data_IF_164275705389
#
_entry.id   IF_164275705389
#
_cell.length_a   1.000
_cell.length_b   1.000
_cell.length_c   1.000
_cell.angle_alpha   90.00
_cell.angle_beta   90.00
_cell.angle_gamma   90.00
#
_symmetry.space_group_name_H-M   'P 1'
#
loop_
_entity.id
_entity.type
_entity.pdbx_description
1 polymer ?
#
# COMPACT_ATOMS: atom_id res chain seq x y z
N UNK A 1 3.38 -26.68 4.74
CA UNK A 1 2.63 -25.59 5.44
C UNK A 1 3.89 -24.93 5.74
N UNK A 2 4.61 -25.58 7.15
CA UNK A 2 5.89 -24.93 7.47
C UNK A 2 6.99 -25.04 6.94
N UNK A 3 7.29 -25.36 5.58
CA UNK A 3 8.14 -25.33 4.22
C UNK A 3 8.09 -24.04 3.80
N UNK A 4 6.64 -23.69 3.64
CA UNK A 4 5.92 -22.40 2.65
C UNK A 4 6.53 -21.29 3.99
N UNK A 5 6.41 -21.31 5.14
CA UNK A 5 6.73 -20.56 6.39
C UNK A 5 8.44 -20.46 6.31
N UNK A 6 9.09 -20.95 6.38
CA UNK A 6 10.52 -21.32 6.49
C UNK A 6 11.10 -20.70 5.29
N UNK A 7 10.54 -21.29 3.88
CA UNK A 7 11.09 -20.65 2.45
C UNK A 7 10.48 -19.01 2.64
N UNK A 8 9.56 -18.35 3.27
CA UNK A 8 9.06 -17.15 2.98
C UNK A 8 9.68 -16.33 3.97
N UNK A 9 9.88 -16.57 4.95
CA UNK A 9 10.94 -16.15 6.49
C UNK A 9 12.52 -15.93 5.46
N UNK A 10 13.10 -16.90 4.59
CA UNK A 10 14.27 -16.87 3.79
C UNK A 10 13.75 -15.84 2.75
N UNK A 11 12.84 -15.98 2.21
CA UNK A 11 12.83 -14.78 0.79
C UNK A 11 12.40 -13.00 1.40
N UNK A 12 12.41 -13.04 2.93
CA UNK A 12 11.79 -12.17 3.22
C UNK A 12 13.37 -11.35 4.07
N UNK A 13 14.09 -12.52 4.37
CA UNK A 13 15.65 -11.91 4.53
C UNK A 13 16.81 -11.89 3.42
N UNK A 14 16.49 -12.30 2.24
CA UNK A 14 17.07 -12.51 1.12
C UNK A 14 17.30 -10.85 0.58
N UNK A 15 18.27 -10.33 0.33
CA UNK A 15 19.13 -9.47 -0.07
C UNK A 15 18.63 -9.33 -1.22
N UNK A 16 17.58 -9.89 -2.34
CA UNK A 16 17.45 -9.55 -3.50
C UNK A 16 16.90 -8.24 -3.47
N UNK A 17 17.51 -7.44 -3.71
CA UNK A 17 17.27 -6.02 -3.92
C UNK A 17 16.42 -5.55 -5.38
N UNK A 18 15.42 -6.23 -5.36
CA UNK A 18 14.10 -6.15 -6.00
C UNK A 18 14.03 -4.43 -5.35
N UNK A 19 14.33 -3.85 -7.14
CA UNK A 19 13.75 -1.60 -7.03
C UNK A 19 12.35 -2.27 -6.85
N UNK A 20 11.61 -2.00 -6.01
CA UNK A 20 10.36 -2.51 -5.42
C UNK A 20 9.93 -1.18 -4.90
N UNK A 21 9.80 -0.04 -6.15
CA UNK A 21 8.95 0.94 -5.58
C UNK A 21 7.99 1.08 -4.97
N UNK A 22 7.47 0.73 -3.83
CA UNK A 22 6.29 0.42 -3.49
C UNK A 22 6.07 1.36 -2.42
N UNK A 23 5.18 2.45 -2.69
CA UNK A 23 4.62 3.54 -2.15
C UNK A 23 3.91 3.05 -0.94
N UNK A 24 4.18 4.54 0.15
CA UNK A 24 3.23 4.33 1.26
C UNK A 24 1.84 4.23 0.79
N UNK A 25 0.98 5.05 0.04
CA UNK A 25 -0.16 4.97 -0.63
C UNK A 25 -0.71 3.23 -0.87
N UNK A 26 0.35 2.81 -1.80
CA UNK A 26 -0.28 1.30 -1.79
C UNK A 26 0.11 0.80 -0.44
N UNK A 27 0.51 0.91 0.73
CA UNK A 27 -0.07 0.39 1.92
C UNK A 27 -0.82 0.34 2.47
N UNK A 28 -1.47 1.81 1.92
CA UNK A 28 -3.10 1.95 2.46
C UNK A 28 -4.00 1.50 1.32
N UNK A 29 -3.72 1.28 0.30
CA UNK A 29 -4.62 0.35 -0.66
C UNK A 29 -4.79 -1.15 -0.47
N UNK A 30 -3.39 -1.93 0.33
CA UNK A 30 -3.64 -2.91 0.14
C UNK A 30 -4.32 -3.19 1.87
N UNK A 31 -4.96 -2.50 2.58
CA UNK A 31 -5.98 -2.54 3.62
C UNK A 31 -7.17 -3.29 2.82
N UNK A 32 -7.78 -2.81 2.05
CA UNK A 32 -9.34 -2.86 1.52
C UNK A 32 -9.53 -4.45 1.02
N UNK A 33 -8.27 -4.95 0.56
CA UNK A 33 -8.77 -6.62 -0.16
C UNK A 33 -8.32 -7.42 0.96
N UNK A 34 -7.74 -7.10 2.46
CA UNK A 34 -7.52 -7.73 3.40
C UNK A 34 -8.99 -7.65 4.30
N UNK A 35 -9.31 -6.35 4.44
CA UNK A 35 -10.91 -6.76 4.93
C UNK A 35 -11.93 -6.64 4.48
N UNK A 36 -11.98 -6.85 3.19
CA UNK A 36 -12.88 -7.91 1.88
C UNK A 36 -12.26 -9.36 2.68
N UNK A 37 -11.34 -9.74 2.49
CA UNK A 37 -10.81 -11.29 2.70
C UNK A 37 -10.96 -11.73 4.11
N UNK A 38 -10.87 -10.80 5.21
CA UNK A 38 -11.38 -11.09 6.67
C UNK A 38 -12.75 -11.36 6.40
N UNK A 39 -13.91 -10.82 5.85
CA UNK A 39 -15.01 -10.80 6.21
C UNK A 39 -15.38 -12.03 5.39
N UNK A 40 -14.88 -12.12 4.12
CA UNK A 40 -15.10 -13.59 3.87
C UNK A 40 -14.73 -14.93 4.26
N UNK A 41 -13.62 -14.92 4.86
CA UNK A 41 -13.19 -16.13 5.98
C UNK A 41 -14.46 -15.54 6.91
N UNK A 42 -14.82 -14.90 7.90
CA UNK A 42 -15.88 -15.08 8.61
C UNK A 42 -16.70 -15.60 8.29
N UNK A 43 -17.23 -14.62 6.72
CA UNK A 43 -18.63 -15.68 6.33
C UNK A 43 -18.66 -17.01 5.97
N UNK A 44 -17.55 -17.75 5.53
CA UNK A 44 -16.94 -18.73 5.43
C UNK A 44 -16.89 -19.66 6.61
N UNK A 45 -16.23 -19.39 7.29
CA UNK A 45 -16.62 -20.00 8.85
C UNK A 45 -17.71 -19.93 9.65
N UNK A 46 -18.87 -18.93 9.52
CA UNK A 46 -20.13 -18.84 9.89
C UNK A 46 -21.31 -20.26 8.98
N UNK A 47 -20.66 -20.15 7.21
CA UNK A 47 -21.59 -21.39 6.48
C UNK A 47 -21.09 -22.54 6.96
N UNK A 48 -19.84 -22.97 7.46
CA UNK A 48 -19.38 -24.16 7.23
C UNK A 48 -19.18 -25.02 6.02
N UNK A 49 -19.34 -23.93 5.02
CA UNK A 49 -19.22 -24.87 3.36
C UNK A 49 -17.85 -24.75 3.30
N UNK A 50 -17.57 -26.03 2.71
CA UNK A 50 -15.94 -26.24 2.04
C UNK A 50 -15.76 -25.10 0.51
N UNK A 51 -16.54 -24.94 -0.08
CA UNK A 51 -16.31 -24.28 -0.90
C UNK A 51 -15.98 -22.81 -0.90
N UNK A 52 -16.78 -22.20 0.13
CA UNK A 52 -16.70 -20.91 0.52
C UNK A 52 -15.35 -20.50 1.54
N UNK A 53 -15.15 -21.36 2.44
CA UNK A 53 -13.43 -21.88 3.03
C UNK A 53 -12.42 -21.63 1.86
N UNK A 54 -12.48 -22.38 0.69
CA UNK A 54 -11.39 -22.22 -0.68
C UNK A 54 -11.57 -21.29 -1.23
N UNK A 55 -12.51 -20.57 -1.39
CA UNK A 55 -12.96 -18.86 -2.06
C UNK A 55 -11.79 -17.64 -0.87
N UNK A 56 -12.17 -17.88 0.38
CA UNK A 56 -11.98 -17.49 1.54
C UNK A 56 -10.09 -17.49 1.66
N UNK A 57 -9.67 -18.21 1.50
CA UNK A 57 -8.42 -18.91 1.48
C UNK A 57 -7.90 -18.46 0.61
N UNK A 58 -7.96 -18.75 -0.77
CA UNK A 58 -7.47 -18.23 -1.84
C UNK A 58 -7.53 -16.45 -1.60
N UNK A 59 -8.32 -15.96 -1.56
CA UNK A 59 -8.35 -14.04 -1.34
C UNK A 59 -7.46 -13.60 -0.28
N UNK A 60 -7.76 -14.52 0.98
CA UNK A 60 -6.79 -14.17 2.00
C UNK A 60 -4.98 -14.20 1.84
N UNK A 61 -4.93 -15.52 1.30
CA UNK A 61 -3.55 -15.67 0.63
C UNK A 61 -3.03 -14.74 -0.60
N UNK A 62 -3.91 -14.21 -1.28
CA UNK A 62 -3.13 -13.65 -2.38
C UNK A 62 -2.87 -12.16 -1.66
N UNK A 63 -4.19 -11.40 -0.60
CA UNK A 63 -4.34 -10.39 -0.28
C UNK A 63 -3.06 -10.19 0.69
N UNK A 64 -2.82 -11.77 1.64
CA UNK A 64 -1.53 -10.86 2.40
C UNK A 64 -0.42 -10.86 1.89
N UNK A 65 -0.04 -11.91 0.80
CA UNK A 65 1.20 -12.27 0.07
C UNK A 65 1.63 -10.41 -0.64
N UNK A 66 0.23 -10.22 -1.29
CA UNK A 66 0.58 -8.88 -2.12
C UNK A 66 0.92 -7.61 -0.94
N UNK A 67 0.19 -7.06 0.39
CA UNK A 67 0.60 -6.77 1.38
C UNK A 67 2.40 -7.02 1.88
N UNK A 68 2.63 -7.96 2.20
CA UNK A 68 3.92 -8.46 2.30
C UNK A 68 4.95 -7.71 1.57
N UNK A 69 4.70 -8.23 0.22
CA UNK A 69 5.63 -7.61 -0.76
C UNK A 69 5.60 -6.10 -0.49
N UNK A 70 4.47 -5.22 -0.40
CA UNK A 70 4.39 -4.08 -0.27
C UNK A 70 4.87 -3.11 0.97
N UNK A 71 5.00 -3.92 2.13
CA UNK A 71 5.60 -3.84 3.59
C UNK A 71 7.24 -3.96 3.08
N UNK A 72 7.48 -4.79 2.18
CA UNK A 72 9.03 -5.35 1.93
C UNK A 72 9.86 -3.75 1.10
N UNK A 73 8.94 -3.64 0.32
CA UNK A 73 9.07 -2.87 -0.47
C UNK A 73 9.02 -1.06 0.32
N UNK A 74 8.28 -1.20 0.91
CA UNK A 74 8.20 0.43 1.67
C UNK A 74 9.16 0.63 2.88
N UNK A 75 9.62 -0.63 3.40
CA UNK A 75 10.77 -0.58 3.95
C UNK A 75 11.84 -0.35 3.94
N UNK A 76 12.17 -0.84 2.55
CA UNK A 76 13.29 -0.64 2.12
C UNK A 76 13.77 0.66 1.52
N UNK A 77 12.61 1.37 1.12
CA UNK A 77 12.17 2.96 0.98
C UNK A 77 12.37 4.03 2.25
N UNK A 78 12.15 3.19 3.72
CA UNK A 78 12.21 4.02 4.77
C UNK A 78 13.15 4.56 5.11
N UNK A 79 13.11 6.03 5.58
CA UNK A 79 14.23 6.66 5.68
C UNK A 79 15.04 7.10 7.31
N UNK A 80 14.27 5.62 8.12
CA UNK A 80 14.77 5.70 9.41
C UNK A 80 14.94 4.04 9.39
N UNK A 81 15.95 3.26 10.25
CA UNK A 81 16.00 1.72 10.86
C UNK A 81 14.80 1.61 11.59
N UNK A 82 14.44 2.49 12.38
CA UNK A 82 13.40 2.63 13.27
C UNK A 82 11.86 2.11 12.24
N UNK A 83 11.70 2.64 11.33
CA UNK A 83 10.49 3.01 10.50
C UNK A 83 10.46 1.92 9.35
N UNK A 84 11.39 1.66 9.13
CA UNK A 84 12.09 -0.18 8.55
C UNK A 84 11.15 -1.14 9.29
N UNK A 85 11.99 -1.10 10.17
CA UNK A 85 11.86 -2.57 11.25
C UNK A 85 10.37 -2.31 11.86
N UNK A 86 9.52 -0.87 11.90
CA UNK A 86 8.22 -0.89 12.31
C UNK A 86 7.22 -1.24 11.35
N UNK A 87 7.42 -1.34 9.89
CA UNK A 87 6.72 -1.00 8.55
C UNK A 87 6.76 -2.92 8.58
N UNK A 88 8.08 -3.83 8.74
CA UNK A 88 7.66 -5.11 8.84
C UNK A 88 7.15 -5.77 10.30
N UNK A 89 7.43 -5.21 11.14
CA UNK A 89 6.65 -5.80 12.66
C UNK A 89 5.06 -5.63 12.10
N UNK A 90 4.24 -4.37 11.54
CA UNK A 90 3.35 -4.72 11.61
C UNK A 90 2.43 -5.06 10.20
N UNK A 91 3.37 -5.26 9.30
CA UNK A 91 3.19 -6.43 8.05
C UNK A 91 2.95 -7.80 8.79
N UNK A 92 3.90 -8.39 9.61
CA UNK A 92 4.02 -9.52 9.92
C UNK A 92 2.97 -9.71 11.04
N UNK A 93 2.41 -9.32 11.73
CA UNK A 93 1.72 -8.94 12.84
C UNK A 93 -0.15 -9.19 12.03
N UNK A 94 -0.06 -8.40 11.30
CA UNK A 94 -1.41 -8.38 10.05
C UNK A 94 -1.23 -9.89 9.31
N UNK A 95 -0.05 -10.66 9.33
CA UNK A 95 -0.67 -11.89 8.79
C UNK A 95 -0.35 -13.09 9.63
N UNK A 96 -0.19 -12.62 10.99
CA UNK A 96 0.01 -13.52 12.10
C UNK A 96 -1.78 -13.95 12.50
N UNK A 97 -2.25 -12.51 12.83
CA UNK A 97 -3.55 -12.39 13.03
C UNK A 97 -4.34 -13.08 11.77
N UNK A 98 -4.73 -13.03 10.15
CA UNK A 98 -4.90 -13.42 9.27
C UNK A 98 -4.84 -15.40 9.59
N UNK A 99 -3.60 -15.18 9.60
CA UNK A 99 -3.49 -16.67 9.98
C UNK A 99 -4.07 -17.78 11.01
N UNK A 100 -4.01 -17.19 12.16
CA UNK A 100 -5.34 -17.55 13.10
C UNK A 100 -6.41 -17.31 12.70
N UNK A 101 -6.91 -16.85 12.41
CA UNK A 101 -8.48 -16.62 11.59
C UNK A 101 -8.51 -17.88 10.40
N UNK A 102 -7.81 -17.86 10.02
CA UNK A 102 -8.11 -19.04 8.37
C UNK A 102 -7.80 -20.25 9.49
N UNK A 103 -6.67 -20.29 10.34
CA UNK A 103 -6.89 -21.68 11.32
C UNK A 103 -7.97 -22.02 12.15
N UNK A 104 -9.02 -21.09 12.34
CA UNK A 104 -10.09 -20.91 13.07
C UNK A 104 -11.15 -21.42 12.66
N UNK A 105 -11.27 -20.82 10.73
CA UNK A 105 -12.31 -21.46 9.88
C UNK A 105 -11.65 -22.57 9.67
N UNK A 106 -10.80 -23.41 9.59
CA UNK A 106 -10.28 -24.63 9.46
C UNK A 106 -10.91 -25.54 10.36
N UNK A 107 -10.51 -25.34 11.67
CA UNK A 107 -11.10 -25.93 13.15
C UNK A 107 -12.43 -26.09 12.81
N UNK A 108 -13.53 -24.86 12.79
CA UNK A 108 -14.84 -25.06 12.73
C UNK A 108 -15.50 -25.94 11.65
N UNK A 109 -14.53 -26.12 10.48
CA UNK A 109 -14.73 -26.90 9.06
C UNK A 109 -14.71 -28.49 9.48
N UNK A 110 -13.52 -28.56 9.92
CA UNK A 110 -13.13 -29.60 10.20
C UNK A 110 -13.47 -30.56 11.74
N UNK A 111 -14.41 -30.03 13.09
CA UNK A 111 -14.90 -30.79 13.56
C UNK A 111 -16.56 -30.18 13.89
N UNK A 112 -17.18 -31.63 13.11
CA UNK A 112 -18.68 -31.50 13.16
C UNK A 112 -19.20 -32.03 14.65
N UNK A 113 -20.32 -31.26 14.99
CA UNK A 113 -20.86 -31.32 16.44
C UNK A 113 -21.42 -29.88 17.08
N UNK A 114 -21.82 -30.22 18.32
CA UNK A 114 -22.56 -29.40 19.13
C UNK A 114 -21.32 -28.13 19.88
N UNK A 115 -19.97 -28.35 19.74
CA UNK A 115 -18.90 -27.51 19.95
C UNK A 115 -18.75 -26.51 18.86
N UNK A 116 -19.19 -26.58 17.61
CA UNK A 116 -19.22 -25.17 16.54
C UNK A 116 -19.78 -23.96 16.98
N UNK A 117 -20.44 -24.01 17.64
CA UNK A 117 -21.21 -22.34 18.61
C UNK A 117 -20.22 -21.91 18.90
N UNK A 118 -19.26 -22.79 19.64
CA UNK A 118 -17.98 -21.79 20.83
C UNK A 118 -16.88 -21.41 19.76
N UNK A 119 -17.03 -22.26 18.97
CA UNK A 119 -15.83 -21.89 17.93
C UNK A 119 -15.75 -20.98 17.04
N UNK A 120 -16.79 -20.35 16.55
CA UNK A 120 -17.61 -18.99 15.84
C UNK A 120 -17.78 -17.82 16.70
N UNK A 121 -17.81 -18.06 17.89
CA UNK A 121 -17.75 -16.99 18.62
C UNK A 121 -16.17 -16.90 18.68
N UNK A 122 -15.07 -17.67 18.69
CA UNK A 122 -13.75 -16.50 17.94
C UNK A 122 -13.21 -16.12 16.91
N UNK A 123 -14.16 -16.14 16.08
CA UNK A 123 -14.18 -15.14 14.61
C UNK A 123 -13.91 -13.31 15.01
N UNK A 124 -15.18 -13.26 15.54
CA UNK A 124 -15.05 -11.54 15.73
C UNK A 124 -14.19 -11.24 16.42
N UNK A 125 -13.70 -11.60 17.31
CA UNK A 125 -12.38 -11.18 18.00
C UNK A 125 -11.36 -11.04 17.13
N UNK A 126 -10.89 -12.19 16.29
CA UNK A 126 -9.74 -12.21 15.46
C UNK A 126 -10.02 -11.61 14.10
N UNK A 127 -11.47 -11.05 13.65
CA UNK A 127 -11.90 -10.16 12.74
C UNK A 127 -11.35 -8.78 13.66
N UNK A 128 -11.17 -8.35 14.15
CA UNK A 128 -11.17 -6.92 14.96
C UNK A 128 -9.70 -6.37 15.20
N UNK A 129 -8.97 -8.16 15.72
CA UNK A 129 -7.54 -7.50 15.76
C UNK A 129 -6.82 -7.27 14.95
N UNK A 130 -7.56 -7.71 13.28
CA UNK A 130 -7.07 -7.49 12.08
C UNK A 130 -7.25 -6.11 11.41
N UNK A 131 -8.42 -5.79 12.27
CA UNK A 131 -8.48 -4.60 11.90
C UNK A 131 -7.38 -3.58 12.43
N UNK A 132 -7.46 -3.81 13.57
CA UNK A 132 -6.73 -2.71 14.71
C UNK A 132 -4.94 -3.11 13.90
N UNK A 133 -4.30 -4.12 13.60
CA UNK A 133 -3.45 -4.49 12.49
C UNK A 133 -3.20 -3.38 11.42
N UNK A 134 -4.27 -3.39 11.07
CA UNK A 134 -4.59 -2.58 9.58
C UNK A 134 -4.55 -1.31 9.85
N UNK A 135 -5.15 -0.89 10.84
CA UNK A 135 -5.20 0.46 11.27
C UNK A 135 -3.97 1.32 11.56
N UNK A 136 -2.85 -0.01 12.48
CA UNK A 136 -1.76 0.63 12.82
C UNK A 136 -0.75 0.66 11.51
N UNK A 137 -1.16 -0.44 10.55
CA UNK A 137 -0.34 -0.15 8.57
C UNK A 137 -0.57 0.78 7.98
N UNK A 138 -1.66 1.70 8.33
CA UNK A 138 -2.22 3.17 8.13
C UNK A 138 -1.38 4.20 8.49
N UNK A 139 -1.26 3.92 10.23
CA UNK A 139 -0.25 4.78 10.81
C UNK A 139 1.21 5.11 10.31
N UNK A 140 1.28 4.05 10.17
CA UNK A 140 3.07 3.70 9.72
C UNK A 140 3.25 4.35 8.04
N UNK A 141 2.16 3.94 7.16
CA UNK A 141 2.23 4.83 6.22
C UNK A 141 2.04 5.71 5.95
N UNK A 142 1.12 6.77 6.58
CA UNK A 142 1.60 7.98 6.87
C UNK A 142 2.95 8.43 7.06
N UNK A 143 3.24 7.98 8.05
CA UNK A 143 4.71 8.14 9.02
C UNK A 143 5.71 7.96 7.92
N UNK A 144 5.70 7.29 6.77
CA UNK A 144 6.41 6.61 5.55
C UNK A 144 6.67 7.61 4.86
N UNK A 145 5.59 8.74 4.89
CA UNK A 145 5.83 9.97 3.62
C UNK A 145 6.45 10.63 4.04
N UNK A 146 7.09 11.04 4.93
CA UNK A 146 8.04 11.92 5.78
C UNK A 146 7.84 13.17 5.84
N UNK A 147 8.67 14.10 6.63
CA UNK A 147 8.39 15.31 7.74
C UNK A 147 8.32 16.27 5.77
N UNK A 148 8.29 16.58 4.82
CA UNK A 148 8.26 16.79 3.80
C UNK A 148 7.02 16.74 2.55
N UNK A 149 7.01 15.40 3.45
CA UNK A 149 5.71 15.04 2.08
C UNK A 149 4.91 16.10 1.52
N UNK A 150 4.45 16.59 0.57
CA UNK A 150 3.13 17.26 0.31
C UNK A 150 2.11 16.60 -0.22
N UNK A 151 0.92 16.92 -0.32
CA UNK A 151 0.05 16.17 -1.38
C UNK A 151 0.21 16.92 -2.16
N UNK A 152 0.33 16.11 -3.72
CA UNK A 152 0.35 17.42 -4.67
C UNK A 152 -1.68 17.54 -5.05
N UNK A 153 -2.28 16.95 -4.91
CA UNK A 153 -3.82 16.82 -5.10
C UNK A 153 -4.25 17.90 -4.02
N UNK A 154 -3.34 18.95 -3.07
CA UNK A 154 -3.36 19.41 -2.27
C UNK A 154 -3.31 21.44 -3.02
N UNK A 155 -4.51 22.05 -3.31
CA UNK A 155 -4.63 23.20 -3.59
C UNK A 155 -3.77 24.21 -3.72
N UNK A 156 -2.90 24.25 -2.70
CA UNK A 156 -1.78 25.22 -2.54
C UNK A 156 -0.11 24.87 -2.96
N UNK A 157 -0.59 23.44 -2.72
CA UNK A 157 0.93 22.84 -3.78
C UNK A 157 0.93 22.95 -5.14
N UNK A 158 -0.43 22.63 -5.72
CA UNK A 158 -0.78 22.81 -7.11
C UNK A 158 -0.67 24.38 -7.13
N UNK A 159 -1.21 25.17 -7.06
CA UNK A 159 -1.60 26.99 -6.83
C UNK A 159 0.57 26.74 -6.92
N UNK A 160 0.98 26.84 -6.02
CA UNK A 160 2.45 26.76 -6.31
C UNK A 160 3.45 26.43 -7.23
N UNK A 161 2.93 25.33 -7.41
CA UNK A 161 3.77 24.80 -8.92
C UNK A 161 3.32 25.38 -10.13
N UNK A 162 1.70 25.72 -10.07
CA UNK A 162 1.19 26.44 -11.24
C UNK A 162 2.37 27.93 -11.42
N UNK A 163 2.44 28.50 -10.00
CA UNK A 163 3.19 29.64 -9.87
C UNK A 163 4.28 29.65 -10.35
N UNK A 164 5.41 28.90 -10.06
CA UNK A 164 6.45 28.66 -10.07
C UNK A 164 7.01 28.62 -11.98
N UNK A 165 5.92 27.39 -12.77
CA UNK A 165 5.66 27.58 -13.68
C UNK A 165 5.48 28.54 -14.76
N UNK A 166 4.81 29.15 -14.32
CA UNK A 166 4.43 30.51 -14.49
C UNK A 166 5.94 31.58 -15.05
N UNK A 167 6.81 31.71 -13.65
CA UNK A 167 7.30 32.56 -13.13
C UNK A 167 8.85 31.95 -13.97
N UNK A 168 9.01 30.83 -14.35
CA UNK A 168 9.86 30.07 -15.35
C UNK A 168 9.44 30.68 -16.60
N UNK A 169 8.59 30.42 -17.00
CA UNK A 169 7.71 30.64 -18.44
C UNK A 169 8.42 32.20 -18.86
N UNK A 170 7.99 33.33 -18.02
CA UNK A 170 7.83 34.39 -17.83
C UNK A 170 9.61 34.82 -18.23
N UNK A 171 10.70 34.30 -16.93
CA UNK A 171 12.06 35.01 -17.22
C UNK A 171 12.91 34.11 -19.00
N UNK A 172 11.83 32.92 -19.31
CA UNK A 172 12.24 32.27 -20.70
C UNK A 172 11.97 33.33 -22.02
N UNK A 173 10.64 33.90 -21.71
CA UNK A 173 10.02 34.89 -22.51
C UNK A 173 10.66 36.21 -22.57
N UNK A 174 11.60 36.34 -21.07
CA UNK A 174 12.23 37.38 -21.05
C UNK A 174 13.46 38.10 -21.62
N UNK A 175 14.13 37.14 -21.75
CA UNK A 175 15.62 36.22 -22.16
C UNK A 175 15.36 35.93 -23.40
N UNK A 176 14.28 35.70 -24.03
CA UNK A 176 14.35 35.61 -25.48
C UNK A 176 13.96 37.06 -26.20
N UNK A 177 13.12 37.66 -25.85
CA UNK A 177 13.14 38.92 -26.15
C UNK A 177 14.36 40.09 -26.07
N UNK A 178 15.54 39.81 -24.71
CA UNK A 178 16.22 40.26 -25.10
C UNK A 178 17.55 39.76 -26.01
N UNK A 179 17.25 38.65 -26.50
CA UNK A 179 17.94 37.95 -27.46
C UNK A 179 17.52 38.46 -28.97
N UNK A 180 16.27 39.29 -29.26
CA UNK A 180 15.87 39.61 -30.51
C UNK A 180 17.00 40.94 -30.88
N UNK A 181 17.07 40.47 -32.24
CA UNK A 181 17.44 41.87 -32.47
C UNK A 181 16.37 42.85 -33.39
N UNK A 182 16.57 44.32 -33.67
CA UNK A 182 16.08 44.55 -34.75
C UNK A 182 15.68 44.10 -35.63
N UNK A 183 14.18 44.46 -36.33
CA UNK A 183 13.76 43.89 -37.76
C UNK A 183 14.54 44.80 -38.81
N UNK A 184 15.35 44.81 -39.53
CA UNK A 184 15.56 45.76 -40.82
C UNK A 184 14.42 46.07 -41.56
N UNK A 185 14.14 47.06 -41.70
CA UNK A 185 13.21 47.71 -42.24
C UNK A 185 13.47 47.62 -43.90
N UNK A 186 12.62 47.27 -44.58
CA UNK A 186 12.20 47.14 -46.11
C UNK A 186 12.12 48.79 -46.47
N UNK A 187 13.36 49.58 -47.38
CA UNK A 187 13.48 50.12 -47.70
C UNK A 187 12.71 50.14 -48.86
N UNK A 188 11.39 50.99 -48.88
CA UNK A 188 10.46 51.10 -50.29
C UNK A 188 11.54 51.98 -51.13
N UNK A 189 11.63 50.99 -51.74
CA UNK A 189 12.33 52.44 -53.43
C UNK A 189 11.31 52.67 -54.17
N UNK A 190 11.10 54.22 -53.88
CA UNK A 190 10.52 55.11 -54.67
C UNK A 190 11.07 54.90 -55.75
N UNK A 191 10.58 54.10 -56.85
CA UNK A 191 10.72 54.30 -58.51
C UNK A 191 10.45 55.11 -58.59
N UNK A 192 11.39 56.27 -59.58
CA UNK A 192 11.03 57.56 -60.24
C UNK A 192 9.91 57.25 -61.32
#
# INVERSE_FOLDING_TARGET
MELYLSVFQQALNSVEQVKSTASPEELVRCTKPITQATAKAVAAGNSCKQEDVIVAANMGRKAISDMLAVCKGCSNAAETHELCVKTLDAGQEVAVQYRELLQTVLHILSRPGDRIADSKQALPPISRRIAQSLTELVSIAEQLKGSNWMDPDDPTVIAETELLGAAASIDAAAKKLSSLRPRRSLQVRRDE
#
